data_IF_553302904239
#
_entry.id   IF_553302904239
#
_cell.length_a   1.000
_cell.length_b   1.000
_cell.length_c   1.000
_cell.angle_alpha   90.00
_cell.angle_beta   90.00
_cell.angle_gamma   90.00
#
_symmetry.space_group_name_H-M   'P 1'
#
loop_
_entity.id
_entity.type
_entity.pdbx_description
1 polymer ?
#
# COMPACT_ATOMS: atom_id res chain seq x y z
N UNK A 1 4.18 2.06 9.05
CA UNK A 1 2.49 2.48 9.57
C UNK A 1 1.28 1.87 9.56
N UNK A 2 1.13 0.76 8.80
CA UNK A 2 -0.13 0.17 8.61
C UNK A 2 -0.30 -1.18 9.32
N UNK A 3 1.26 -1.91 9.63
CA UNK A 3 1.19 -3.04 10.04
C UNK A 3 0.27 -3.08 11.66
N UNK A 4 0.74 -2.16 12.62
CA UNK A 4 0.67 -2.22 13.92
C UNK A 4 -1.18 -1.44 14.33
N UNK A 5 -1.59 -0.78 13.11
CA UNK A 5 -3.16 -0.58 13.01
C UNK A 5 -3.88 -1.86 13.42
N UNK A 6 -3.56 -2.42 12.13
CA UNK A 6 -4.35 -4.31 11.88
C UNK A 6 -4.63 -4.83 13.04
N UNK A 7 -2.69 -4.99 13.18
CA UNK A 7 -2.03 -6.18 14.68
C UNK A 7 -3.08 -5.62 16.14
N UNK A 8 -3.18 -4.70 16.34
CA UNK A 8 -3.75 -4.16 17.92
C UNK A 8 -4.99 -3.86 17.53
N UNK A 9 -6.01 -3.18 16.70
CA UNK A 9 -6.94 -3.11 16.56
C UNK A 9 -7.90 -4.43 16.22
N UNK A 10 -7.54 -4.98 15.79
CA UNK A 10 -8.31 -6.33 15.26
C UNK A 10 -8.89 -7.21 16.41
N UNK A 11 -7.84 -7.59 17.54
CA UNK A 11 -7.89 -8.31 18.82
C UNK A 11 -8.74 -7.03 19.52
N UNK A 12 -8.63 -6.19 19.50
CA UNK A 12 -9.24 -4.82 20.00
C UNK A 12 -11.36 -4.77 19.76
N UNK A 13 -10.74 -4.83 18.11
CA UNK A 13 -12.27 -4.91 17.45
C UNK A 13 -13.05 -5.97 17.98
N UNK A 14 -12.76 -7.16 17.80
CA UNK A 14 -13.35 -8.30 17.89
C UNK A 14 -13.72 -8.33 19.64
N UNK A 15 -12.59 -8.40 20.44
CA UNK A 15 -13.25 -7.87 21.89
C UNK A 15 -14.21 -7.00 22.51
N UNK A 16 -14.47 -6.25 21.76
CA UNK A 16 -15.52 -5.52 21.32
C UNK A 16 -16.66 -5.61 21.06
N UNK A 17 -16.71 -6.78 20.36
CA UNK A 17 -17.92 -7.44 19.96
C UNK A 17 -18.70 -8.77 21.08
N UNK A 18 -17.87 -8.69 22.08
CA UNK A 18 -17.81 -9.39 23.08
C UNK A 18 -17.26 -10.47 23.42
N UNK A 19 -16.53 -10.84 22.28
CA UNK A 19 -15.50 -12.42 22.60
C UNK A 19 -14.71 -12.38 23.33
N UNK A 20 -14.52 -13.11 24.41
CA UNK A 20 -13.09 -13.41 25.38
C UNK A 20 -11.82 -13.96 24.13
N UNK A 21 -10.61 -13.03 25.30
CA UNK A 21 -9.46 -13.02 24.70
C UNK A 21 -8.51 -14.23 23.73
N UNK A 22 -9.26 -15.48 24.42
CA UNK A 22 -8.86 -16.84 23.34
C UNK A 22 -9.60 -16.93 22.79
N UNK A 23 -10.75 -16.69 22.48
CA UNK A 23 -11.52 -16.87 21.26
C UNK A 23 -11.10 -15.65 19.98
N UNK A 24 -11.56 -14.07 20.49
CA UNK A 24 -10.82 -13.45 20.01
C UNK A 24 -9.53 -13.48 18.76
N UNK A 25 -8.81 -14.24 19.19
CA UNK A 25 -7.24 -14.69 18.83
C UNK A 25 -7.75 -15.67 17.60
N UNK A 26 -8.71 -16.57 17.85
CA UNK A 26 -8.92 -17.49 16.72
C UNK A 26 -9.59 -16.82 15.57
N UNK A 27 -10.31 -16.15 15.71
CA UNK A 27 -10.88 -15.05 15.26
C UNK A 27 -10.59 -14.29 14.28
N UNK A 28 -9.15 -13.89 14.58
CA UNK A 28 -7.83 -13.55 13.47
C UNK A 28 -7.43 -13.84 12.54
N UNK A 29 -7.45 -15.39 12.89
CA UNK A 29 -7.18 -16.31 11.74
C UNK A 29 -8.03 -16.53 10.20
N UNK A 30 -9.05 -16.47 10.04
CA UNK A 30 -9.91 -16.28 8.68
C UNK A 30 -9.40 -15.16 7.95
N UNK A 31 -9.43 -13.62 8.61
CA UNK A 31 -9.26 -12.49 8.13
C UNK A 31 -7.63 -12.26 7.71
N UNK A 32 -6.89 -13.07 8.40
CA UNK A 32 -5.02 -13.03 8.21
C UNK A 32 -5.24 -14.30 6.87
N UNK A 33 -5.49 -14.82 6.61
CA UNK A 33 -5.46 -16.49 5.75
C UNK A 33 -6.15 -15.57 4.18
N UNK A 34 -7.44 -15.05 4.22
CA UNK A 34 -7.83 -14.43 3.10
C UNK A 34 -6.81 -13.45 2.91
N UNK A 35 -6.04 -12.44 3.40
CA UNK A 35 -5.31 -11.63 2.87
C UNK A 35 -4.12 -11.90 2.55
N UNK A 36 -3.54 -12.96 3.02
CA UNK A 36 -2.67 -13.88 2.69
C UNK A 36 -2.95 -14.60 1.37
N UNK A 37 -3.90 -14.85 0.79
CA UNK A 37 -4.15 -15.88 -0.54
C UNK A 37 -4.39 -14.12 -1.35
N UNK A 38 -5.41 -13.23 -0.82
CA UNK A 38 -5.50 -11.87 -1.92
C UNK A 38 -3.66 -11.40 -1.94
N UNK A 39 -2.70 -10.95 -1.37
CA UNK A 39 -1.75 -10.82 -1.32
C UNK A 39 -0.86 -11.98 -2.41
N UNK A 40 -1.14 -13.36 -2.43
CA UNK A 40 -0.16 -14.18 -2.90
C UNK A 40 -0.69 -14.04 -4.72
N UNK A 41 -2.40 -13.71 -4.77
CA UNK A 41 -3.12 -13.71 -6.13
C UNK A 41 -2.56 -12.01 -6.93
N UNK A 42 -2.59 -11.01 -6.00
CA UNK A 42 -1.79 -9.48 -6.11
C UNK A 42 -0.45 -9.91 -6.99
N UNK A 43 0.55 -10.17 -6.47
CA UNK A 43 1.54 -10.27 -6.20
C UNK A 43 1.94 -11.18 -7.49
N UNK A 44 1.22 -12.17 -7.54
CA UNK A 44 1.49 -13.29 -9.11
C UNK A 44 0.78 -12.45 -10.12
N UNK A 45 -0.12 -11.46 -10.17
CA UNK A 45 -1.06 -10.44 -11.11
C UNK A 45 0.41 -9.46 -11.20
N UNK A 46 0.84 -9.37 -10.48
CA UNK A 46 1.55 -7.79 -10.57
C UNK A 46 2.77 -8.36 -11.50
N UNK A 47 3.50 -9.55 -11.08
CA UNK A 47 4.45 -9.91 -12.06
C UNK A 47 3.87 -10.09 -13.41
N UNK A 48 2.74 -10.15 -13.81
CA UNK A 48 2.27 -10.36 -15.15
C UNK A 48 2.08 -8.39 -15.67
N UNK A 49 1.94 -7.68 -15.27
CA UNK A 49 1.47 -6.11 -15.46
C UNK A 49 2.35 -5.47 -15.47
N UNK A 50 3.22 -4.59 -16.10
CA UNK A 50 3.94 -3.98 -16.39
C UNK A 50 3.24 -2.09 -15.59
N UNK A 51 2.22 -2.17 -15.67
CA UNK A 51 1.59 -0.81 -15.07
C UNK A 51 1.38 -1.00 -13.71
N UNK A 52 1.67 -0.62 -12.59
CA UNK A 52 1.42 -1.07 -11.26
C UNK A 52 0.79 -0.05 -10.10
N UNK A 53 0.49 1.35 -10.84
CA UNK A 53 -0.59 2.69 -10.71
C UNK A 53 -1.70 1.77 -9.63
N UNK A 54 -2.22 0.95 -10.84
CA UNK A 54 -3.86 0.69 -10.44
C UNK A 54 -4.17 -0.21 -9.48
N UNK A 55 -3.18 -0.99 -9.11
CA UNK A 55 -3.21 -2.27 -7.95
C UNK A 55 -2.65 -1.29 -6.64
N UNK A 56 -1.77 -0.62 -6.77
CA UNK A 56 -1.15 0.56 -5.32
C UNK A 56 -2.70 1.04 -5.14
N UNK A 57 -3.47 1.80 -6.32
CA UNK A 57 -4.58 2.78 -5.71
C UNK A 57 -6.13 1.54 -5.24
N UNK A 58 -5.97 0.56 -5.70
CA UNK A 58 -6.87 -0.63 -5.51
C UNK A 58 -6.69 -1.08 -3.85
N UNK A 59 -5.68 -1.34 -3.55
CA UNK A 59 -5.31 -1.65 -2.02
C UNK A 59 -5.69 -0.25 -1.10
N UNK A 60 -5.36 0.73 -1.32
CA UNK A 60 -5.67 1.70 -0.93
C UNK A 60 -7.06 2.30 -0.79
N UNK A 61 -7.67 2.32 -1.88
CA UNK A 61 -9.15 2.28 -1.53
C UNK A 61 -9.73 1.26 -1.19
N UNK A 62 -9.56 -0.12 -0.61
CA UNK A 62 -10.29 -1.33 0.09
C UNK A 62 -10.10 -0.69 1.65
N UNK A 63 -8.53 -0.73 2.13
CA UNK A 63 -8.09 -0.09 3.43
C UNK A 63 -9.05 1.27 3.71
N UNK A 64 -9.67 2.02 3.02
CA UNK A 64 -10.21 3.60 3.15
C UNK A 64 -11.35 2.70 3.48
N UNK A 65 -12.30 2.06 2.88
CA UNK A 65 -13.75 1.34 2.70
C UNK A 65 -13.66 0.65 4.17
N UNK A 66 -13.00 -0.05 4.57
CA UNK A 66 -12.74 -1.13 5.69
C UNK A 66 -12.33 0.04 6.53
N UNK A 67 -11.70 1.28 7.00
CA UNK A 67 -11.94 2.13 7.87
C UNK A 67 -13.37 2.99 8.19
N UNK A 68 -13.89 3.31 7.07
CA UNK A 68 -14.93 3.76 6.84
C UNK A 68 -16.13 3.16 7.48
N UNK A 69 -16.16 1.58 7.38
CA UNK A 69 -17.16 0.99 7.97
C UNK A 69 -16.96 0.92 9.53
N UNK A 70 -15.41 0.61 9.32
CA UNK A 70 -15.51 0.46 10.84
C UNK A 70 -15.45 1.69 12.31
N UNK A 71 -15.42 3.09 11.55
CA UNK A 71 -15.40 4.03 11.74
C UNK A 71 -17.16 4.71 12.03
N UNK A 72 -17.62 4.11 11.07
CA UNK A 72 -19.17 4.47 10.88
C UNK A 72 -19.99 3.45 12.44
N UNK A 73 -19.64 2.47 11.83
CA UNK A 73 -20.16 0.89 12.75
C UNK A 73 -19.63 1.19 14.18
N UNK A 74 -18.65 2.04 14.97
CA UNK A 74 -17.39 1.74 16.40
C UNK A 74 -18.27 2.21 17.15
N UNK A 75 -19.43 2.99 17.20
CA UNK A 75 -20.59 3.14 18.79
C UNK A 75 -21.69 1.85 18.56
N UNK A 76 -22.00 1.53 17.65
CA UNK A 76 -23.07 0.15 17.85
C UNK A 76 -22.41 -1.07 17.40
N UNK A 77 -21.25 -1.47 17.92
CA UNK A 77 -20.44 -2.55 17.45
C UNK A 77 -21.17 -3.69 17.92
N UNK A 78 -22.07 -3.95 19.08
CA UNK A 78 -22.72 -4.83 19.60
C UNK A 78 -23.94 -5.33 18.71
N UNK A 79 -24.54 -4.36 17.90
CA UNK A 79 -25.82 -4.68 17.10
C UNK A 79 -25.12 -5.26 15.64
N UNK A 80 -24.43 -4.81 15.18
CA UNK A 80 -23.78 -4.68 13.82
C UNK A 80 -22.20 -5.28 13.82
N UNK A 81 -22.30 -6.63 14.44
CA UNK A 81 -20.97 -7.71 14.63
C UNK A 81 -20.44 -7.78 13.42
N UNK A 82 -21.65 -8.70 12.19
CA UNK A 82 -21.24 -8.92 10.90
C UNK A 82 -20.43 -8.24 10.16
N UNK A 83 -20.96 -7.20 9.90
CA UNK A 83 -20.64 -5.67 9.30
C UNK A 83 -19.11 -5.34 9.82
N UNK A 84 -18.96 -5.06 11.22
CA UNK A 84 -17.70 -4.70 11.19
C UNK A 84 -16.79 -6.02 11.76
N UNK A 85 -17.18 -7.64 11.35
CA UNK A 85 -15.98 -8.79 10.81
C UNK A 85 -16.19 -8.14 9.61
N UNK A 86 -16.80 -8.26 8.69
CA UNK A 86 -16.69 -7.99 7.03
C UNK A 86 -15.74 -7.20 7.00
N UNK A 87 -15.37 -5.81 7.85
CA UNK A 87 -14.70 -4.90 7.22
C UNK A 87 -13.28 -5.17 8.05
N UNK A 88 -12.89 -5.99 8.96
CA UNK A 88 -11.75 -6.82 9.33
C UNK A 88 -11.15 -7.19 8.02
N UNK A 89 -12.06 -8.14 7.58
CA UNK A 89 -11.37 -9.35 6.28
C UNK A 89 -11.16 -8.14 5.23
N UNK A 90 -11.98 -7.24 4.85
CA UNK A 90 -11.41 -6.28 4.13
C UNK A 90 -9.88 -5.48 4.09
N UNK A 91 -10.18 -5.38 5.61
CA UNK A 91 -8.39 -4.24 6.00
C UNK A 91 -7.97 -5.46 5.49
N UNK A 92 -7.67 -6.51 5.97
CA UNK A 92 -6.36 -7.57 5.91
C UNK A 92 -6.05 -8.05 4.37
N UNK A 93 -7.08 -7.51 3.60
CA UNK A 93 -7.08 -8.13 2.63
C UNK A 93 -6.17 -6.39 1.36
N UNK A 94 -6.85 -5.54 1.73
CA UNK A 94 -6.32 -3.99 1.65
C UNK A 94 -4.55 -4.24 1.85
N UNK A 95 -4.54 -4.28 3.07
CA UNK A 95 -3.38 -4.43 4.12
C UNK A 95 -1.73 -5.67 3.59
N UNK A 96 -2.50 -6.66 3.37
CA UNK A 96 -1.52 -7.70 2.83
C UNK A 96 -1.06 -7.35 1.13
N UNK A 97 -1.88 -6.52 0.67
CA UNK A 97 -2.05 -6.14 -0.83
C UNK A 97 -0.84 -5.37 -0.99
N UNK A 98 -0.81 -3.68 0.06
CA UNK A 98 0.23 -3.63 0.20
C UNK A 98 1.03 -3.30 0.70
N UNK A 99 1.77 -4.45 1.25
CA UNK A 99 3.25 -5.45 1.99
C UNK A 99 3.68 -5.60 0.77
N UNK A 100 3.20 -6.40 0.13
CA UNK A 100 3.52 -7.12 -1.55
C UNK A 100 3.93 -5.95 -2.55
N UNK A 101 3.31 -4.81 -2.55
CA UNK A 101 3.56 -3.91 -3.61
C UNK A 101 4.63 -2.80 -2.81
N UNK A 102 5.16 -2.89 -1.57
CA UNK A 102 6.35 -2.05 -0.71
C UNK A 102 7.77 -2.85 -0.89
N UNK A 103 7.26 -4.46 -0.67
CA UNK A 103 8.18 -5.14 -0.79
C UNK A 103 8.93 -5.22 -2.02
N UNK A 104 8.25 -4.92 -3.43
CA UNK A 104 8.24 -4.30 -4.63
C UNK A 104 9.68 -3.14 -4.55
N UNK A 105 8.89 -2.39 -4.33
CA UNK A 105 9.52 -0.78 -3.96
C UNK A 105 10.93 -0.49 -3.50
N UNK A 106 11.14 -1.28 -2.38
CA UNK A 106 12.54 -1.52 -1.75
C UNK A 106 13.43 -2.25 -2.45
N UNK A 107 12.97 -3.05 -3.26
CA UNK A 107 13.73 -4.13 -4.50
C UNK A 107 14.66 -3.13 -5.66
N UNK A 108 13.59 -1.75 -5.69
CA UNK A 108 13.74 -1.01 -7.31
C UNK A 108 14.34 0.36 -6.58
N UNK A 109 14.28 0.51 -4.83
CA UNK A 109 15.02 1.54 -4.29
C UNK A 109 16.96 1.67 -4.35
N UNK A 110 17.36 2.25 -4.62
CA UNK A 110 18.65 1.96 -4.55
C UNK A 110 19.14 3.04 -3.30
N UNK A 111 20.30 2.60 -2.41
CA UNK A 111 20.87 3.47 -1.38
C UNK A 111 19.86 3.44 0.09
N UNK A 112 20.24 4.42 0.85
CA UNK A 112 19.81 4.75 2.14
C UNK A 112 18.12 5.24 1.73
N UNK A 113 17.71 5.30 0.84
CA UNK A 113 16.23 5.30 0.89
C UNK A 113 15.25 4.33 1.42
N UNK A 114 15.51 2.58 1.02
CA UNK A 114 15.90 2.05 1.28
C UNK A 114 15.46 1.54 3.08
N UNK A 115 15.83 2.23 4.12
CA UNK A 115 15.68 2.17 4.94
C UNK A 115 14.20 3.09 5.54
N UNK A 116 14.20 4.04 5.04
CA UNK A 116 12.81 4.53 5.47
C UNK A 116 11.65 4.10 5.10
N UNK A 117 11.93 3.03 4.27
CA UNK A 117 10.45 2.44 3.54
C UNK A 117 10.34 1.00 4.42
N UNK A 118 10.93 0.95 5.03
CA UNK A 118 11.20 -0.21 6.80
C UNK A 118 11.28 0.44 7.91
N UNK A 119 11.62 1.59 8.22
CA UNK A 119 11.04 2.26 9.10
C UNK A 119 9.63 2.64 9.47
N UNK A 120 8.87 1.63 9.03
CA UNK A 120 7.39 1.61 9.70
C UNK A 120 7.38 1.43 10.98
N UNK A 121 8.21 0.69 11.71
CA UNK A 121 8.29 0.11 12.68
C UNK A 121 8.77 1.00 14.21
N UNK A 122 8.14 2.29 13.87
CA UNK A 122 8.20 3.23 15.35
C UNK A 122 7.20 2.83 15.58
N UNK A 123 7.54 2.43 17.80
CA UNK A 123 6.67 1.90 18.34
C UNK A 123 6.08 2.68 18.69
N UNK A 124 4.35 3.14 18.11
CA UNK A 124 3.88 4.20 19.55
C UNK A 124 2.64 2.96 19.19
N UNK A 125 1.59 3.03 20.33
CA UNK A 125 0.73 2.25 20.88
C UNK A 125 -0.69 3.50 21.08
N UNK A 126 -1.19 3.95 19.49
CA UNK A 126 -2.24 4.82 19.17
C UNK A 126 -3.55 4.03 19.72
N UNK A 127 -4.67 4.99 20.82
CA UNK A 127 -5.92 4.31 21.15
C UNK A 127 -6.96 4.21 19.96
N UNK A 128 -7.68 3.31 19.76
CA UNK A 128 -8.50 2.38 18.94
C UNK A 128 -9.10 3.73 17.93
N UNK A 129 -9.47 5.00 18.40
CA UNK A 129 -10.14 5.87 17.70
C UNK A 129 -9.17 6.30 17.08
N UNK A 130 -7.49 6.87 17.60
CA UNK A 130 -6.34 7.41 16.69
C UNK A 130 -5.24 6.62 16.05
N UNK A 131 -6.10 5.15 15.85
CA UNK A 131 -5.22 3.93 15.27
C UNK A 131 -6.06 4.48 13.91
N UNK A 132 -7.18 4.59 13.55
CA UNK A 132 -8.02 4.49 12.79
C UNK A 132 -7.92 5.79 12.10
N UNK A 133 -8.11 6.73 12.57
CA UNK A 133 -7.50 7.96 11.50
C UNK A 133 -6.40 8.64 11.54
N UNK A 134 -5.32 7.86 12.04
CA UNK A 134 -4.05 7.78 11.74
C UNK A 134 -3.60 7.20 10.27
N UNK A 135 -4.47 5.71 10.27
CA UNK A 135 -4.51 5.02 8.96
C UNK A 135 -5.29 5.75 7.80
N UNK A 136 -6.39 6.19 8.33
CA UNK A 136 -6.96 6.83 6.82
C UNK A 136 -6.25 8.40 6.53
N UNK A 137 -5.81 8.89 7.73
CA UNK A 137 -4.93 9.91 6.85
C UNK A 137 -3.34 9.39 6.23
N UNK A 138 -2.64 8.40 6.30
CA UNK A 138 -1.46 8.01 5.75
C UNK A 138 -2.10 7.02 4.27
N UNK A 139 -3.33 6.42 3.98
CA UNK A 139 -3.72 6.02 3.10
C UNK A 139 -3.83 7.00 1.97
N UNK A 140 -4.59 8.11 2.51
CA UNK A 140 -4.99 9.72 1.67
C UNK A 140 -3.86 10.00 0.99
N UNK A 141 -2.99 10.12 2.25
CA UNK A 141 -1.94 10.60 1.66
C UNK A 141 -0.69 9.72 0.52
N UNK A 142 -0.55 8.39 0.80
CA UNK A 142 -0.49 7.21 -0.31
C UNK A 142 -1.01 7.76 -1.33
N UNK A 143 -2.36 7.80 -1.73
CA UNK A 143 -3.17 8.13 -3.22
C UNK A 143 -2.41 9.20 -3.38
N UNK A 144 -2.29 10.73 -2.83
CA UNK A 144 -1.58 11.46 -3.62
C UNK A 144 -0.85 11.52 -4.10
N UNK A 145 0.15 10.63 -2.78
CA UNK A 145 1.37 10.55 -3.51
C UNK A 145 1.57 9.61 -4.93
N UNK A 146 0.72 8.62 -5.05
CA UNK A 146 0.79 7.57 -6.24
C UNK A 146 0.64 8.64 -7.12
N UNK A 147 -0.90 9.77 -7.44
CA UNK A 147 -0.94 9.91 -8.34
C UNK A 147 -0.32 11.07 -8.93
N UNK A 148 0.54 12.30 -7.89
CA UNK A 148 1.79 12.91 -7.75
C UNK A 148 2.42 12.22 -9.31
N UNK A 149 2.74 11.27 -8.29
CA UNK A 149 4.32 10.23 -8.80
C UNK A 149 3.67 10.13 -10.70
N UNK A 150 2.41 9.53 -10.71
CA UNK A 150 1.95 9.23 -11.87
C UNK A 150 1.88 10.05 -12.90
N UNK A 151 1.53 11.45 -12.88
CA UNK A 151 1.24 12.72 -13.40
C UNK A 151 2.96 13.18 -13.50
N UNK A 152 4.29 13.02 -12.47
CA UNK A 152 5.37 13.20 -12.80
C UNK A 152 5.78 12.41 -13.64
N UNK A 153 5.82 11.27 -13.83
CA UNK A 153 6.30 10.52 -15.05
C UNK A 153 5.54 10.51 -15.92
N UNK A 154 4.67 10.80 -16.31
CA UNK A 154 3.89 11.46 -17.34
C UNK A 154 4.48 12.39 -17.91
N UNK A 155 4.32 13.74 -17.35
CA UNK A 155 5.21 14.80 -17.65
C UNK A 155 6.69 14.72 -17.99
N UNK A 156 7.22 13.87 -17.45
CA UNK A 156 8.52 13.71 -17.46
C UNK A 156 8.87 12.80 -18.54
N UNK A 157 7.87 11.84 -19.16
CA UNK A 157 8.05 10.89 -20.49
C UNK A 157 7.19 11.52 -21.74
N UNK A 158 6.01 12.65 -21.53
CA UNK A 158 5.85 13.24 -22.47
C UNK A 158 6.72 14.48 -22.47
N UNK A 159 7.59 15.11 -22.07
CA UNK A 159 8.82 15.54 -22.10
C UNK A 159 10.42 15.16 -22.81
N UNK A 160 10.79 14.07 -22.46
CA UNK A 160 11.35 13.29 -22.96
C UNK A 160 11.02 12.41 -24.52
N UNK A 161 10.21 12.07 -24.95
CA UNK A 161 9.18 12.01 -26.40
C UNK A 161 9.34 12.85 -27.19
N UNK A 162 9.50 14.37 -26.63
CA UNK A 162 9.83 15.21 -27.76
C UNK A 162 11.39 15.35 -28.19
N UNK A 163 12.25 14.40 -28.11
CA UNK A 163 13.43 14.51 -28.22
C UNK A 163 13.38 13.21 -29.15
N UNK A 164 13.89 13.17 -30.64
CA UNK A 164 14.15 11.95 -31.40
C UNK A 164 15.60 11.40 -30.37
N UNK A 165 15.31 9.34 -30.87
CA UNK A 165 16.52 8.86 -30.14
C UNK A 165 17.48 9.13 -30.98
N UNK A 166 17.63 9.12 -32.40
CA UNK A 166 18.65 9.95 -32.79
C UNK A 166 19.29 11.01 -32.21
N UNK A 167 18.70 12.19 -32.15
CA UNK A 167 19.09 13.76 -31.54
C UNK A 167 20.14 12.84 -30.21
N UNK A 168 19.53 11.82 -29.34
CA UNK A 168 19.47 11.61 -28.28
C UNK A 168 20.99 10.68 -28.18
N UNK A 169 21.14 10.36 -29.06
CA UNK A 169 22.48 9.25 -29.64
C UNK A 169 23.73 10.15 -30.24
N UNK A 170 23.29 11.15 -30.81
CA UNK A 170 24.07 12.08 -31.32
C UNK A 170 24.81 13.31 -30.03
N UNK A 171 23.94 13.18 -29.05
CA UNK A 171 24.32 13.89 -27.65
C UNK A 171 25.22 13.40 -26.97
N UNK A 172 24.91 12.14 -26.71
CA UNK A 172 25.50 11.66 -25.74
C UNK A 172 26.31 10.30 -26.37
N UNK A 173 27.69 9.80 -25.87
CA UNK A 173 27.94 8.59 -26.28
C UNK A 173 27.17 7.36 -24.91
N UNK A 174 27.48 5.95 -25.62
CA UNK A 174 26.83 4.75 -24.84
C UNK A 174 27.27 4.30 -23.86
N UNK A 175 28.89 4.68 -23.55
CA UNK A 175 29.40 4.85 -21.90
C UNK A 175 28.91 5.61 -21.19
N UNK A 176 28.13 7.00 -21.56
CA UNK A 176 27.63 8.16 -21.17
C UNK A 176 26.32 7.66 -20.47
N UNK A 177 26.04 7.00 -21.16
CA UNK A 177 24.24 6.26 -21.64
C UNK A 177 24.18 5.59 -19.99
N UNK A 178 25.07 4.60 -20.25
CA UNK A 178 25.22 3.90 -18.82
C UNK A 178 25.28 4.17 -17.67
N UNK A 179 26.77 5.26 -17.48
CA UNK A 179 26.56 5.78 -16.57
C UNK A 179 25.53 6.95 -15.95
N UNK A 180 24.82 6.97 -16.42
CA UNK A 180 23.39 7.94 -15.80
C UNK A 180 22.53 7.16 -15.82
N UNK A 181 22.00 5.59 -16.02
CA UNK A 181 21.45 4.44 -15.73
C UNK A 181 19.88 4.99 -15.92
N UNK A 182 19.35 5.00 -14.72
CA UNK A 182 17.43 5.23 -14.62
C UNK A 182 17.50 6.71 -15.25
N UNK A 183 18.35 7.68 -15.00
CA UNK A 183 18.44 9.26 -15.36
C UNK A 183 18.27 9.19 -16.87
N UNK A 184 18.57 8.06 -17.74
CA UNK A 184 18.76 8.08 -19.12
C UNK A 184 17.86 8.88 -19.91
N UNK A 185 17.99 9.77 -21.00
CA UNK A 185 17.24 9.85 -21.86
C UNK A 185 15.68 9.54 -22.34
N UNK A 186 16.54 7.69 -22.86
CA UNK A 186 15.71 6.85 -23.19
C UNK A 186 15.40 6.03 -22.51
N UNK A 187 15.24 6.20 -20.72
CA UNK A 187 14.29 5.65 -20.21
C UNK A 187 13.31 5.95 -19.87
N UNK A 188 12.35 4.79 -20.17
CA UNK A 188 10.80 5.30 -19.86
C UNK A 188 10.00 4.93 -18.10
N UNK A 189 9.78 6.19 -17.39
CA UNK A 189 9.31 5.69 -16.29
C UNK A 189 8.13 4.75 -15.96
N UNK A 190 7.84 4.29 -15.29
CA UNK A 190 6.30 3.32 -15.12
C UNK A 190 5.85 3.16 -13.88
N UNK A 191 4.88 3.46 -13.28
CA UNK A 191 4.36 3.17 -12.09
C UNK A 191 3.33 2.18 -12.05
#
# INVERSE_FOLDING_TARGET
MPNYGLKFTMPSVIKGMGFTSSTAALLTIPPYAMGTVSALVSSWIADRYIWRFPFIVFDQTLIIISYAILFAYGPTIDSRVPECYFALILACIGFLILLSTNAWAIGNLEGPMKHWTCLDDISWKPARSSGITSSFSVAGAGIIAAICLEVSYYTINAKRAKKSEEEIRVSYTEEQLEKVGDRSPLFKYTL
#
